data_IF_046521744451
#
_entry.id   IF_046521744451
#
_cell.length_a   1.000
_cell.length_b   1.000
_cell.length_c   1.000
_cell.angle_alpha   90.00
_cell.angle_beta   90.00
_cell.angle_gamma   90.00
#
_symmetry.space_group_name_H-M   'P 1'
#
loop_
_entity.id
_entity.type
_entity.pdbx_description
1 polymer ?
#
# COMPACT_ATOMS: atom_id res chain seq x y z
N UNK A 1 -5.46 8.95 -14.09
CA UNK A 1 -4.87 9.79 -13.44
C UNK A 1 -4.52 9.70 -12.23
N UNK A 2 -3.18 10.71 -11.99
CA UNK A 2 -2.00 10.11 -11.18
C UNK A 2 -2.53 10.96 -10.16
N UNK A 3 -3.27 10.57 -9.01
CA UNK A 3 -3.16 11.59 -7.45
C UNK A 3 -2.04 11.85 -6.92
N UNK A 4 -1.29 12.94 -7.25
CA UNK A 4 0.08 13.37 -6.85
C UNK A 4 -0.44 14.34 -6.10
N UNK A 5 0.34 14.54 -4.78
CA UNK A 5 -0.41 15.04 -3.16
C UNK A 5 -1.24 15.29 -2.37
N UNK A 6 -2.13 14.24 -2.84
CA UNK A 6 -3.41 14.84 -1.82
C UNK A 6 -3.50 13.43 -0.71
N UNK A 7 -3.15 14.02 0.86
CA UNK A 7 -3.07 13.64 1.71
C UNK A 7 -4.47 12.82 1.85
N UNK A 8 -4.56 11.69 1.54
CA UNK A 8 -5.81 10.30 2.19
C UNK A 8 -5.44 9.84 3.27
N UNK A 9 -6.41 10.11 3.67
CA UNK A 9 -7.24 9.61 5.20
C UNK A 9 -7.80 8.05 5.00
N UNK A 10 -7.12 7.20 4.94
CA UNK A 10 -7.08 6.12 4.68
C UNK A 10 -8.39 5.37 5.85
N UNK A 11 -9.66 5.05 5.02
CA UNK A 11 -10.21 4.28 5.74
C UNK A 11 -10.29 2.86 5.30
N UNK A 12 -11.13 2.49 4.24
CA UNK A 12 -11.42 1.19 4.18
C UNK A 12 -10.19 0.31 2.69
N UNK A 13 -9.90 1.48 2.28
CA UNK A 13 -8.68 1.19 1.33
C UNK A 13 -9.34 1.07 0.32
N UNK A 14 -10.42 1.01 -0.12
CA UNK A 14 -11.11 0.66 -1.56
C UNK A 14 -10.51 1.79 -3.33
N UNK A 15 -10.06 2.68 -2.39
CA UNK A 15 -10.26 3.88 -3.21
C UNK A 15 -8.42 4.16 -3.37
N UNK A 16 -7.68 3.64 -2.37
CA UNK A 16 -6.12 3.71 -2.29
C UNK A 16 -5.79 2.97 -2.74
N UNK A 17 -4.47 3.09 -3.65
CA UNK A 17 -3.85 1.94 -4.31
C UNK A 17 -2.33 1.68 -3.86
N UNK A 18 -2.00 0.53 -3.31
CA UNK A 18 -0.74 -0.02 -2.50
C UNK A 18 0.08 0.31 -2.54
N UNK A 19 0.59 0.00 -4.00
CA UNK A 19 1.94 0.63 -4.11
C UNK A 19 2.27 2.27 -4.43
N UNK A 20 0.87 2.76 -5.42
CA UNK A 20 1.44 4.45 -6.18
C UNK A 20 0.75 5.14 -5.00
N UNK A 21 -0.06 5.30 -4.06
CA UNK A 21 -0.61 6.10 -3.11
C UNK A 21 0.47 6.45 -1.89
N UNK A 22 -0.02 7.62 -1.11
CA UNK A 22 0.61 7.65 -0.03
C UNK A 22 -0.42 7.89 1.05
N UNK A 23 -0.29 6.25 1.49
CA UNK A 23 -0.86 5.80 3.06
C UNK A 23 -0.33 5.32 3.72
N UNK A 24 0.73 4.75 3.74
CA UNK A 24 2.32 4.09 5.00
C UNK A 24 3.62 4.88 4.44
N UNK A 25 3.75 5.23 5.51
CA UNK A 25 5.38 5.68 5.51
C UNK A 25 5.40 7.42 5.07
N UNK A 26 4.47 8.02 4.33
CA UNK A 26 4.40 9.02 4.14
C UNK A 26 4.99 9.64 2.69
N UNK A 27 5.16 8.59 2.05
CA UNK A 27 5.64 8.73 0.34
C UNK A 27 5.27 7.20 -0.06
N UNK A 28 4.93 6.78 -1.61
CA UNK A 28 4.82 6.15 -2.21
C UNK A 28 5.29 4.58 -2.02
N UNK A 29 4.43 3.83 -1.43
CA UNK A 29 5.65 2.38 -1.19
C UNK A 29 6.36 1.93 -2.52
N UNK A 30 5.79 2.46 -3.99
CA UNK A 30 6.58 2.05 -5.40
C UNK A 30 7.91 3.28 -5.18
N UNK A 31 7.64 4.00 -4.40
CA UNK A 31 9.38 4.85 -4.17
C UNK A 31 10.53 4.17 -3.35
N UNK A 32 9.71 3.59 -2.07
CA UNK A 32 10.49 3.07 -0.83
C UNK A 32 10.87 1.98 -1.72
N UNK A 33 10.17 0.89 -2.24
CA UNK A 33 10.71 -0.24 -2.17
C UNK A 33 10.25 -0.39 -4.07
N UNK A 34 11.47 0.11 -4.46
CA UNK A 34 11.35 -0.09 -6.00
C UNK A 34 11.90 -1.79 -6.35
N UNK A 35 12.62 -2.25 -5.77
CA UNK A 35 12.55 -3.58 -6.15
C UNK A 35 12.29 -4.69 -5.85
N UNK A 36 11.35 -4.34 -5.11
CA UNK A 36 10.08 -5.25 -4.90
C UNK A 36 8.62 -4.74 -6.21
N UNK A 37 8.22 -3.57 -5.93
CA UNK A 37 7.59 -2.85 -6.73
C UNK A 37 7.56 -3.75 -8.30
N UNK A 38 8.80 -3.40 -8.46
CA UNK A 38 9.16 -4.57 -10.00
C UNK A 38 8.62 -5.71 -10.29
N UNK A 39 8.61 -6.29 -9.33
CA UNK A 39 8.13 -7.69 -8.93
C UNK A 39 6.69 -7.94 -8.51
N UNK A 40 6.04 -7.01 -8.02
CA UNK A 40 4.76 -7.52 -7.67
C UNK A 40 3.62 -7.12 -8.82
N UNK A 41 2.53 -8.00 -9.20
CA UNK A 41 1.72 -8.05 -10.02
C UNK A 41 0.78 -7.14 -10.13
N UNK A 42 0.35 -6.74 -8.47
CA UNK A 42 -0.47 -6.26 -7.69
C UNK A 42 -0.73 -4.70 -7.80
N UNK A 43 -0.09 -4.38 -8.86
CA UNK A 43 -0.19 -2.48 -9.33
C UNK A 43 -1.36 -2.25 -10.14
N UNK A 44 -1.45 -1.15 -9.03
CA UNK A 44 -2.74 -0.54 -8.88
C UNK A 44 -3.97 -1.14 -8.46
N UNK A 45 -3.89 -1.86 -8.16
CA UNK A 45 -4.48 -3.00 -6.41
C UNK A 45 -4.80 -1.92 -5.78
N UNK A 46 -5.77 -1.86 -4.83
CA UNK A 46 -6.51 -1.33 -4.25
C UNK A 46 -5.85 -1.85 -2.66
N UNK A 47 -5.62 -1.19 -1.60
CA UNK A 47 -4.95 -1.82 0.00
C UNK A 47 -5.95 -2.94 -0.14
N UNK A 48 -7.62 -2.69 -0.30
CA UNK A 48 -8.44 -3.04 0.33
C UNK A 48 -8.20 -4.72 -0.33
N UNK A 49 -8.23 -4.85 -1.70
CA UNK A 49 -8.02 -5.70 -2.81
C UNK A 49 -6.59 -6.53 -2.54
N UNK A 50 -5.75 -5.93 -2.22
CA UNK A 50 -4.24 -6.34 -1.26
C UNK A 50 -3.80 -7.36 -0.17
N UNK A 51 -5.22 -7.32 0.82
CA UNK A 51 -5.29 -8.04 1.94
C UNK A 51 -6.58 -8.44 1.93
N UNK A 52 -6.61 -9.42 2.85
CA UNK A 52 -7.47 -10.24 3.42
C UNK A 52 -7.81 -9.95 5.04
N UNK A 53 -9.00 -9.49 5.81
CA UNK A 53 -8.63 -9.51 7.70
C UNK A 53 -9.44 -10.67 7.67
N UNK A 54 -8.47 -11.52 8.30
CA UNK A 54 -8.82 -13.01 8.80
C UNK A 54 -8.60 -12.21 10.56
N UNK A 55 -10.09 -11.92 10.85
CA UNK A 55 -10.53 -11.87 12.49
C UNK A 55 -9.68 -10.50 13.39
N UNK A 56 -8.99 -9.61 12.81
CA UNK A 56 -8.58 -8.71 12.81
C UNK A 56 -7.08 -8.49 12.84
N UNK A 57 -6.61 -9.86 11.76
CA UNK A 57 -4.55 -9.83 11.52
C UNK A 57 -5.39 -9.15 9.60
N UNK A 58 -4.99 -8.71 9.02
CA UNK A 58 -4.44 -8.36 7.22
C UNK A 58 -3.22 -9.32 7.40
N UNK A 59 -3.83 -10.20 6.33
CA UNK A 59 -2.87 -11.14 5.20
C UNK A 59 -2.77 -10.68 4.23
N UNK A 60 -1.54 -10.10 3.71
CA UNK A 60 -1.26 -9.03 2.84
C UNK A 60 -0.66 -10.02 1.22
N UNK A 61 -1.36 -9.68 -0.04
CA UNK A 61 -0.72 -10.43 -0.93
C UNK A 61 -0.13 -9.42 -2.15
N UNK A 62 0.79 -9.12 -1.72
CA UNK A 62 1.72 -8.28 -2.69
C UNK A 62 1.85 -8.74 -4.23
N UNK A 63 1.12 -9.98 -4.45
CA UNK A 63 1.09 -10.25 -5.53
C UNK A 63 2.80 -10.70 -6.41
N UNK A 64 3.52 -11.04 -5.36
CA UNK A 64 5.18 -11.40 -5.97
C UNK A 64 4.70 -12.65 -6.54
N UNK A 65 5.19 -12.64 -7.75
CA UNK A 65 5.17 -14.27 -9.14
C UNK A 65 6.71 -14.88 -9.24
N UNK A 66 7.55 -14.43 -8.28
CA UNK A 66 8.94 -15.05 -8.81
C UNK A 66 9.93 -15.07 -7.22
N UNK A 67 10.71 -16.03 -7.04
CA UNK A 67 11.87 -15.83 -6.03
C UNK A 67 12.58 -14.46 -5.68
N UNK A 68 12.34 -14.01 -4.76
CA UNK A 68 13.40 -12.82 -4.23
C UNK A 68 14.42 -12.95 -4.11
N UNK A 69 15.11 -12.14 -4.56
CA UNK A 69 17.07 -11.84 -4.50
C UNK A 69 17.25 -10.90 -2.59
N UNK A 70 18.58 -10.94 -2.22
CA UNK A 70 18.52 -10.38 -0.96
C UNK A 70 18.25 -8.84 -1.03
N UNK A 71 18.05 -7.97 -2.01
CA UNK A 71 18.23 -6.99 -2.01
C UNK A 71 16.41 -6.56 -1.71
N UNK A 72 15.61 -7.26 -2.41
CA UNK A 72 14.28 -7.74 -2.25
C UNK A 72 13.71 -8.02 -0.78
N UNK A 73 14.75 -9.10 -0.12
CA UNK A 73 14.13 -9.43 0.78
C UNK A 73 14.46 -8.46 1.97
N UNK A 74 15.55 -7.99 2.09
CA UNK A 74 15.39 -6.58 2.50
C UNK A 74 14.36 -5.35 2.70
N UNK A 75 13.83 -5.36 1.39
CA UNK A 75 12.79 -4.27 1.14
C UNK A 75 11.21 -5.10 2.25
N UNK A 76 11.30 -6.22 1.12
CA UNK A 76 9.76 -6.84 1.60
C UNK A 76 9.86 -6.85 3.34
N UNK A 77 11.27 -7.64 3.97
CA UNK A 77 11.56 -7.36 5.80
C UNK A 77 11.01 -6.01 6.04
N UNK A 78 11.45 -4.82 5.87
CA UNK A 78 11.23 -3.75 6.10
C UNK A 78 9.69 -3.29 6.24
N UNK A 79 9.15 -3.99 4.31
CA UNK A 79 7.69 -3.64 4.18
C UNK A 79 6.31 -4.67 5.58
N UNK A 80 7.09 -5.80 5.48
CA UNK A 80 6.06 -6.62 6.05
C UNK A 80 6.44 -6.03 7.75
N UNK A 81 7.04 -5.54 8.79
CA UNK A 81 6.91 -5.01 9.71
C UNK A 81 6.06 -3.37 10.23
N UNK A 82 6.12 -2.70 9.01
CA UNK A 82 4.88 -1.56 9.15
C UNK A 82 3.70 -2.44 8.95
N UNK A 83 3.51 -2.96 7.62
CA UNK A 83 2.05 -3.80 7.33
C UNK A 83 1.41 -4.41 8.88
N UNK A 84 2.31 -5.04 9.44
CA UNK A 84 1.75 -5.86 10.74
C UNK A 84 1.33 -4.92 12.08
N UNK A 85 2.02 -3.61 11.66
CA UNK A 85 1.05 -2.62 12.75
C UNK A 85 -0.14 -1.69 12.26
N UNK A 86 -0.17 -1.93 10.87
CA UNK A 86 -1.39 -1.09 10.05
C UNK A 86 -2.77 -1.79 10.41
N UNK A 87 -3.67 -0.99 10.47
CA UNK A 87 -4.85 -1.16 11.27
C UNK A 87 -5.88 -0.53 10.04
N UNK A 88 -6.80 -1.14 9.67
CA UNK A 88 -7.85 -0.96 8.06
C UNK A 88 -9.24 -0.47 9.29
N UNK A 89 -9.82 0.38 8.86
CA UNK A 89 -11.09 1.00 9.13
C UNK A 89 -12.31 0.30 8.24
N UNK A 90 -13.80 0.29 8.67
CA UNK A 90 -14.90 0.15 7.93
C UNK A 90 -15.32 1.32 7.09
N UNK A 91 -14.48 2.32 7.74
CA UNK A 91 -15.05 3.57 6.90
C UNK A 91 -14.78 3.99 5.95
N UNK A 92 -15.23 4.60 5.06
CA UNK A 92 -15.04 4.84 3.39
C UNK A 92 -13.88 5.49 3.20
N UNK A 93 -12.89 5.68 2.46
CA UNK A 93 -11.62 6.36 2.06
C UNK A 93 -11.66 7.81 2.14
N UNK A 94 -11.15 8.89 3.00
CA UNK A 94 -11.70 10.27 3.07
C UNK A 94 -10.66 10.68 1.93
N UNK A 95 -10.24 11.99 1.20
CA UNK A 95 -9.82 12.30 0.37
C UNK A 95 -9.79 14.42 0.80
N UNK A 96 -8.39 14.62 1.09
CA UNK A 96 -8.48 16.14 1.31
C UNK A 96 -8.38 16.67 0.16
N UNK A 97 -9.06 17.77 -0.01
CA UNK A 97 -9.58 18.83 -0.75
C UNK A 97 -8.67 19.94 -0.71
N UNK A 98 -7.91 19.48 -2.22
CA UNK A 98 -7.03 20.62 -2.47
C UNK A 98 -7.53 21.86 -2.65
N UNK A 99 -7.04 22.70 -1.35
CA UNK A 99 -7.80 24.13 -1.49
C UNK A 99 -6.75 24.81 -2.53
N UNK A 100 -7.35 24.97 -4.30
CA UNK A 100 -6.80 25.67 -5.03
C UNK A 100 -6.22 26.63 -4.66
N UNK A 101 -5.42 27.58 -4.78
CA UNK A 101 -4.67 29.00 -4.84
C UNK A 101 -4.05 28.70 -6.38
#
# INVERSE_FOLDING_TARGET
MFKQGSKIDMGNGSEVRFWEDHWLGGEPLCNRFPALYRFSSSKGSSVQNSCNNEGGNLVWNLGITRRLGDVEIEEFTTLIVELQNFIMSDELDRFGQQLGL
#
